data_IF_332954646668
#
_entry.id   IF_332954646668
#
_cell.length_a   1.000
_cell.length_b   1.000
_cell.length_c   1.000
_cell.angle_alpha   90.00
_cell.angle_beta   90.00
_cell.angle_gamma   90.00
#
_symmetry.space_group_name_H-M   'P 1'
#
loop_
_entity.id
_entity.type
_entity.pdbx_description
1 polymer ?
#
# COMPACT_ATOMS: atom_id res chain seq x y z
N UNK A 1 -4.20 -30.78 -22.89
CA UNK A 1 -2.85 -29.96 -23.92
C UNK A 1 -3.86 -29.06 -24.92
N UNK A 2 -3.79 -27.46 -24.52
CA UNK A 2 -4.13 -26.61 -25.07
C UNK A 2 -3.06 -25.68 -25.59
N UNK A 3 -3.41 -25.86 -26.92
CA UNK A 3 -2.33 -25.38 -28.31
C UNK A 3 -2.66 -23.86 -28.20
N UNK A 4 -1.99 -22.66 -27.48
CA UNK A 4 -2.19 -21.41 -27.78
C UNK A 4 -2.04 -20.65 -29.41
N UNK A 5 -3.22 -20.10 -29.94
CA UNK A 5 -3.47 -19.72 -31.26
C UNK A 5 -2.49 -18.77 -30.90
N UNK A 6 -1.86 -19.35 -32.57
CA UNK A 6 -0.36 -18.40 -32.92
C UNK A 6 -0.73 -16.74 -33.14
N UNK A 7 -1.75 -16.37 -33.22
CA UNK A 7 -2.04 -14.47 -33.60
C UNK A 7 -1.41 -13.60 -32.14
N UNK A 8 -1.86 -14.62 -31.24
CA UNK A 8 -1.19 -14.15 -29.66
C UNK A 8 0.73 -14.03 -29.73
N UNK A 9 1.27 -14.82 -30.07
CA UNK A 9 2.73 -14.61 -30.24
C UNK A 9 3.25 -13.68 -31.29
N UNK A 10 2.42 -12.84 -32.32
CA UNK A 10 2.30 -12.03 -33.65
C UNK A 10 2.34 -10.52 -32.71
N UNK A 11 1.74 -10.66 -31.63
CA UNK A 11 1.56 -9.34 -30.39
C UNK A 11 2.73 -9.52 -29.58
N UNK A 12 2.89 -10.16 -29.33
CA UNK A 12 3.95 -10.07 -27.91
C UNK A 12 5.73 -9.46 -28.44
N UNK A 13 5.35 -9.85 -30.07
CA UNK A 13 7.18 -9.04 -30.75
C UNK A 13 6.61 -7.95 -31.26
N UNK A 14 5.34 -7.55 -31.81
CA UNK A 14 5.51 -5.99 -31.60
C UNK A 14 5.68 -4.84 -30.92
N UNK A 15 4.76 -5.16 -30.20
CA UNK A 15 5.67 -4.53 -28.67
C UNK A 15 6.87 -4.58 -28.34
N UNK A 16 7.68 -5.66 -28.19
CA UNK A 16 8.95 -5.81 -27.82
C UNK A 16 9.86 -4.90 -29.32
N UNK A 17 9.55 -5.04 -29.95
CA UNK A 17 10.40 -3.64 -30.97
C UNK A 17 10.24 -2.38 -31.04
N UNK A 18 8.63 -2.19 -30.50
CA UNK A 18 8.34 -0.76 -30.47
C UNK A 18 9.44 0.12 -29.24
N UNK A 19 9.74 -1.16 -28.21
CA UNK A 19 10.16 -0.41 -26.80
C UNK A 19 12.15 -0.33 -27.10
N UNK A 20 12.13 -1.01 -28.01
CA UNK A 20 13.69 -1.20 -28.57
C UNK A 20 13.85 0.47 -29.66
N UNK A 21 13.16 0.59 -30.43
CA UNK A 21 13.43 1.92 -30.79
C UNK A 21 13.44 3.03 -30.30
N UNK A 22 12.47 3.25 -29.35
CA UNK A 22 12.16 4.34 -28.59
C UNK A 22 13.61 4.56 -27.76
N UNK A 23 14.37 3.66 -27.73
CA UNK A 23 15.65 3.84 -26.96
C UNK A 23 16.66 4.15 -27.34
N UNK A 24 16.91 4.00 -28.64
CA UNK A 24 17.95 4.68 -29.56
C UNK A 24 17.91 5.88 -30.00
N UNK A 25 16.66 6.32 -29.76
CA UNK A 25 16.43 7.77 -30.45
C UNK A 25 16.71 8.80 -29.27
N UNK A 26 16.86 8.44 -27.75
CA UNK A 26 16.65 9.24 -26.33
C UNK A 26 18.34 9.86 -26.75
N UNK A 27 19.72 8.79 -27.34
CA UNK A 27 21.04 9.13 -26.92
C UNK A 27 21.37 9.99 -27.60
N UNK A 28 20.37 10.61 -28.96
CA UNK A 28 21.27 11.61 -30.35
C UNK A 28 20.48 12.60 -29.80
N UNK A 29 19.71 13.25 -28.95
CA UNK A 29 19.21 14.32 -28.68
C UNK A 29 19.74 15.51 -27.24
N UNK A 30 21.04 15.07 -26.93
CA UNK A 30 21.64 15.91 -25.68
C UNK A 30 20.86 16.20 -25.10
N UNK A 31 19.76 16.28 -24.38
CA UNK A 31 18.60 16.62 -23.60
C UNK A 31 18.60 15.82 -22.26
N UNK A 32 19.86 16.43 -21.31
CA UNK A 32 19.88 16.37 -19.82
C UNK A 32 18.62 16.80 -19.12
N UNK A 33 17.70 15.77 -19.07
CA UNK A 33 16.53 16.24 -17.76
C UNK A 33 15.76 14.95 -17.81
N UNK A 34 15.57 14.87 -16.63
CA UNK A 34 14.85 13.14 -16.50
C UNK A 34 13.26 13.60 -16.61
N UNK A 35 13.14 12.70 -17.73
CA UNK A 35 11.12 12.57 -18.50
C UNK A 35 10.86 11.19 -17.38
N UNK A 36 11.49 10.94 -16.14
CA UNK A 36 10.92 9.79 -15.80
C UNK A 36 9.73 9.97 -15.09
N UNK A 37 9.34 10.90 -14.85
CA UNK A 37 7.37 11.51 -14.45
C UNK A 37 6.45 11.24 -15.54
N UNK A 38 6.91 11.45 -17.07
CA UNK A 38 5.82 11.31 -18.15
C UNK A 38 5.48 9.87 -18.08
N UNK A 39 6.64 9.60 -18.42
CA UNK A 39 6.46 7.98 -18.87
C UNK A 39 5.90 7.13 -17.74
N UNK A 40 5.78 7.40 -16.67
CA UNK A 40 5.13 6.65 -15.63
C UNK A 40 3.40 6.53 -15.57
N UNK A 41 2.83 8.05 -15.37
CA UNK A 41 2.22 8.28 -16.01
C UNK A 41 1.11 7.34 -17.19
N UNK A 42 2.16 7.55 -18.03
CA UNK A 42 1.44 6.51 -19.55
C UNK A 42 1.37 5.57 -19.34
N UNK A 43 2.23 4.83 -18.82
CA UNK A 43 2.20 3.37 -18.56
C UNK A 43 0.88 3.09 -17.48
N UNK A 44 0.70 3.67 -16.72
CA UNK A 44 -0.56 3.47 -15.82
C UNK A 44 -1.88 3.34 -16.28
N UNK A 45 -1.79 4.58 -17.57
CA UNK A 45 -2.99 4.50 -17.88
C UNK A 45 -3.49 2.96 -19.37
N UNK A 46 -2.16 2.57 -19.65
CA UNK A 46 -2.16 1.90 -20.76
C UNK A 46 -2.52 0.30 -19.98
N UNK A 47 -2.32 0.25 -18.81
CA UNK A 47 -2.21 -0.63 -17.69
C UNK A 47 -3.86 -1.24 -17.85
N UNK A 48 -4.30 0.39 -17.25
CA UNK A 48 -5.60 0.04 -16.99
C UNK A 48 -6.60 -0.14 -18.25
N UNK A 49 -6.30 0.50 -18.98
CA UNK A 49 -7.01 0.20 -20.27
C UNK A 49 -7.20 -1.32 -20.71
N UNK A 50 -5.57 -2.00 -20.90
CA UNK A 50 -5.61 -3.35 -21.46
C UNK A 50 -6.72 -3.95 -20.07
N UNK A 51 -6.48 -4.14 -18.92
CA UNK A 51 -7.24 -5.09 -17.83
C UNK A 51 -8.88 -4.60 -18.04
N UNK A 52 -9.15 -3.68 -18.36
CA UNK A 52 -10.95 -3.39 -18.70
C UNK A 52 -11.23 -4.05 -19.91
N UNK A 53 -10.17 -4.09 -20.90
CA UNK A 53 -10.25 -5.03 -21.77
C UNK A 53 -10.31 -6.47 -22.14
N UNK A 54 -9.67 -6.50 -20.64
CA UNK A 54 -9.66 -8.20 -20.92
C UNK A 54 -10.77 -9.16 -19.56
N UNK A 55 -11.44 -7.78 -18.98
CA UNK A 55 -12.83 -8.40 -18.56
C UNK A 55 -13.64 -8.05 -19.26
N UNK A 56 -13.78 -7.63 -19.97
CA UNK A 56 -14.64 -7.18 -21.13
C UNK A 56 -14.79 -8.65 -21.85
N UNK A 57 -13.97 -8.91 -22.57
CA UNK A 57 -13.93 -9.76 -23.39
C UNK A 57 -14.49 -11.15 -22.31
N UNK A 58 -14.12 -11.88 -21.04
CA UNK A 58 -14.49 -12.66 -20.57
C UNK A 58 -15.87 -12.56 -19.68
N UNK A 59 -16.53 -11.42 -19.91
CA UNK A 59 -17.98 -11.72 -19.72
C UNK A 59 -18.59 -11.98 -21.00
N UNK A 60 -18.03 -11.76 -21.90
CA UNK A 60 -18.87 -12.45 -23.49
C UNK A 60 -18.81 -13.54 -23.64
N UNK A 61 -17.99 -14.30 -23.49
CA UNK A 61 -17.61 -16.09 -23.62
C UNK A 61 -18.42 -16.32 -23.17
N UNK A 62 -19.35 -16.23 -22.10
CA UNK A 62 -19.88 -17.07 -20.25
C UNK A 62 -21.35 -17.33 -20.79
N UNK A 63 -22.28 -17.82 -22.14
CA UNK A 63 -23.35 -17.98 -22.59
C UNK A 63 -22.99 -19.11 -23.25
N UNK A 64 -23.67 -20.61 -22.70
CA UNK A 64 -23.89 -21.78 -23.68
C UNK A 64 -23.19 -23.20 -22.88
N UNK A 65 -24.29 -23.49 -22.28
CA UNK A 65 -24.48 -25.11 -22.07
C UNK A 65 -25.46 -25.33 -21.33
N UNK A 66 -26.70 -25.86 -21.58
CA UNK A 66 -27.41 -26.91 -21.10
C UNK A 66 -27.58 -27.91 -21.12
N UNK A 67 -27.98 -28.16 -19.35
CA UNK A 67 -28.78 -29.44 -19.38
C UNK A 67 -28.33 -30.99 -19.99
N UNK A 68 -28.08 -31.76 -19.41
CA UNK A 68 -28.67 -32.79 -19.22
C UNK A 68 -28.78 -34.05 -17.55
N UNK A 69 -30.02 -33.83 -17.50
CA UNK A 69 -30.69 -34.92 -16.24
C UNK A 69 -30.38 -36.12 -17.06
N UNK A 70 -30.30 -37.27 -15.91
CA UNK A 70 -30.90 -38.44 -15.84
C UNK A 70 -30.25 -39.44 -15.30
N UNK A 71 -30.65 -39.48 -13.82
CA UNK A 71 -31.40 -40.79 -12.88
C UNK A 71 -30.80 -42.03 -13.71
N UNK A 72 -30.41 -42.94 -12.32
CA UNK A 72 -31.36 -44.40 -12.27
C UNK A 72 -29.79 -44.61 -11.59
N UNK A 73 -30.35 -45.79 -10.15
CA UNK A 73 -31.02 -46.55 -9.85
C UNK A 73 -30.19 -47.84 -8.83
N UNK A 74 -30.75 -47.95 -7.69
CA UNK A 74 -30.38 -49.11 -7.14
C UNK A 74 -29.47 -50.53 -7.60
N UNK A 75 -28.81 -50.98 -7.16
CA UNK A 75 -28.96 -52.53 -6.55
C UNK A 75 -28.11 -52.78 -5.55
N UNK A 76 -28.53 -53.40 -4.36
CA UNK A 76 -28.25 -54.26 -3.50
C UNK A 76 -27.73 -55.75 -3.94
N UNK A 77 -26.78 -56.51 -3.29
CA UNK A 77 -26.64 -57.83 -3.20
C UNK A 77 -25.99 -58.31 -2.08
N UNK A 78 -25.96 -58.40 -0.99
CA UNK A 78 -24.93 -59.39 0.01
C UNK A 78 -24.75 -60.61 -0.51
N UNK A 79 -23.49 -61.18 -0.37
CA UNK A 79 -23.39 -62.92 -0.07
C UNK A 79 -22.11 -62.96 0.66
N UNK A 80 -22.30 -63.69 2.02
CA UNK A 80 -21.21 -63.39 2.86
C UNK A 80 -20.68 -65.28 1.94
N UNK A 81 -19.36 -65.25 2.22
CA UNK A 81 -19.09 -66.88 2.82
C UNK A 81 -17.52 -66.60 3.39
N UNK A 82 -17.48 -67.40 4.49
CA UNK A 82 -16.20 -67.71 5.40
C UNK A 82 -15.40 -69.13 4.68
N UNK A 83 -14.35 -69.03 4.98
CA UNK A 83 -13.50 -69.86 5.88
C UNK A 83 -12.07 -69.98 5.01
N UNK A 84 -12.02 -70.30 5.86
CA UNK A 84 -9.86 -70.88 6.58
C UNK A 84 -8.41 -70.91 5.59
N UNK A 85 -7.72 -70.14 6.53
CA UNK A 85 -6.50 -70.85 6.95
C UNK A 85 -5.34 -70.57 6.31
N UNK A 86 -4.05 -69.88 7.03
CA UNK A 86 -2.75 -70.27 6.09
C UNK A 86 -2.36 -69.42 7.32
N UNK A 87 -1.48 -69.70 7.91
CA UNK A 87 -0.14 -69.10 8.67
C UNK A 87 1.21 -69.17 7.87
N UNK A 88 2.31 -68.84 7.89
CA UNK A 88 2.56 -67.51 7.55
C UNK A 88 3.81 -67.64 6.90
N UNK A 89 3.79 -66.69 6.30
CA UNK A 89 5.25 -65.96 5.44
C UNK A 89 6.10 -65.05 5.93
N UNK A 90 6.89 -64.69 6.82
CA UNK A 90 7.62 -63.70 7.18
C UNK A 90 7.78 -62.54 5.88
N UNK A 91 7.15 -61.38 6.19
CA UNK A 91 7.83 -60.32 4.98
C UNK A 91 8.78 -59.65 5.28
N UNK A 92 9.45 -59.26 4.62
CA UNK A 92 11.01 -58.45 4.86
C UNK A 92 10.51 -57.18 5.72
N UNK A 93 11.47 -56.47 6.84
CA UNK A 93 11.11 -55.24 6.89
C UNK A 93 10.63 -53.96 5.85
N UNK A 94 9.34 -53.65 6.10
CA UNK A 94 9.01 -51.98 5.21
C UNK A 94 10.17 -51.16 6.40
N UNK A 95 10.79 -50.56 5.21
CA UNK A 95 11.50 -49.21 5.60
C UNK A 95 10.57 -48.60 5.75
N UNK A 96 9.65 -47.96 6.49
CA UNK A 96 8.48 -46.47 6.60
C UNK A 96 9.76 -45.46 6.53
N UNK A 97 9.43 -44.73 5.08
CA UNK A 97 10.14 -43.48 5.16
C UNK A 97 9.30 -42.66 6.95
N UNK A 98 10.21 -42.65 7.78
CA UNK A 98 9.73 -41.32 9.05
C UNK A 98 9.82 -39.99 8.49
N UNK A 99 8.61 -39.46 7.58
CA UNK A 99 8.78 -38.52 7.20
C UNK A 99 7.84 -37.53 8.67
N UNK A 100 8.94 -37.45 9.39
CA UNK A 100 9.13 -36.45 10.57
C UNK A 100 8.79 -35.00 9.93
N UNK A 101 7.13 -35.09 9.24
CA UNK A 101 6.25 -33.57 8.92
C UNK A 101 5.94 -33.12 10.29
N UNK A 102 6.91 -32.36 11.06
CA UNK A 102 5.56 -31.25 11.97
C UNK A 102 4.63 -30.83 11.70
N UNK A 103 3.16 -31.50 11.97
CA UNK A 103 2.02 -31.45 11.49
C UNK A 103 1.54 -30.15 12.55
N UNK A 104 1.59 -29.02 11.96
CA UNK A 104 1.18 -27.86 13.06
C UNK A 104 -0.60 -27.76 13.05
N UNK A 105 -0.90 -27.49 14.40
CA UNK A 105 -2.47 -27.60 14.64
C UNK A 105 -2.86 -26.74 14.32
N UNK A 106 -3.84 -26.03 14.13
CA UNK A 106 -4.63 -24.78 13.70
C UNK A 106 -4.78 -24.03 14.73
N UNK A 107 -4.22 -22.79 14.82
CA UNK A 107 -4.32 -21.37 15.47
C UNK A 107 -3.55 -21.65 16.67
N UNK A 108 -2.37 -22.80 16.95
CA UNK A 108 -1.62 -22.77 17.68
C UNK A 108 -0.61 -21.78 17.69
N UNK A 109 -0.36 -20.89 16.82
CA UNK A 109 0.91 -19.87 16.64
C UNK A 109 1.05 -19.25 17.92
N UNK A 110 2.10 -19.23 18.39
CA UNK A 110 2.42 -18.17 19.42
C UNK A 110 2.67 -16.70 19.13
N UNK A 111 2.67 -15.96 19.98
CA UNK A 111 2.09 -14.85 20.43
C UNK A 111 3.55 -14.12 19.49
N UNK A 112 4.33 -14.94 20.11
CA UNK A 112 5.91 -14.35 19.74
C UNK A 112 6.11 -14.77 18.29
N UNK A 113 6.01 -15.92 17.46
CA UNK A 113 5.61 -16.05 16.17
C UNK A 113 5.09 -15.17 15.24
N UNK A 114 3.91 -14.60 15.83
CA UNK A 114 3.27 -13.69 15.14
C UNK A 114 3.67 -12.61 15.09
N UNK A 115 4.51 -12.44 16.24
CA UNK A 115 5.17 -10.84 16.19
C UNK A 115 6.83 -10.78 15.28
N UNK A 116 7.27 -11.78 15.33
CA UNK A 116 8.23 -12.04 14.78
C UNK A 116 7.99 -12.00 13.12
N UNK A 117 7.16 -12.39 12.42
CA UNK A 117 6.56 -12.16 11.42
C UNK A 117 6.27 -10.99 10.97
N UNK A 118 5.11 -10.22 12.25
CA UNK A 118 4.78 -8.88 11.91
C UNK A 118 6.00 -7.80 11.27
N UNK A 119 6.95 -8.50 12.28
CA UNK A 119 7.96 -7.37 11.98
C UNK A 119 9.35 -6.93 11.19
N UNK A 120 8.80 -8.53 10.11
CA UNK A 120 9.54 -8.38 8.88
C UNK A 120 8.63 -7.63 7.68
N UNK A 121 7.14 -7.33 8.32
CA UNK A 121 6.29 -6.44 7.17
C UNK A 121 6.82 -5.01 6.66
N UNK A 122 7.05 -4.82 5.51
CA UNK A 122 7.81 -3.06 5.62
C UNK A 122 6.66 -1.61 6.29
N UNK A 123 5.42 -1.73 6.65
CA UNK A 123 5.09 -1.30 7.00
C UNK A 123 4.84 -1.32 8.67
N UNK A 124 5.57 -2.30 9.66
CA UNK A 124 5.23 -2.23 10.83
C UNK A 124 5.91 -1.29 11.44
N UNK A 125 5.85 -1.00 12.48
CA UNK A 125 6.48 0.44 13.38
C UNK A 125 7.57 -0.17 13.64
N UNK A 126 8.84 0.11 13.41
CA UNK A 126 10.16 -0.01 13.73
C UNK A 126 11.05 1.60 13.90
N UNK A 127 12.75 1.28 14.47
CA UNK A 127 13.12 2.20 15.04
C UNK A 127 13.76 2.24 15.71
N UNK A 128 14.97 3.54 16.42
CA UNK A 128 15.50 3.45 17.77
C UNK A 128 14.50 3.62 18.97
N UNK A 129 14.78 2.92 20.06
CA UNK A 129 13.42 3.02 20.79
C UNK A 129 12.28 2.55 20.74
N UNK A 130 11.78 2.16 19.63
CA UNK A 130 10.05 1.58 19.65
C UNK A 130 10.49 -0.34 19.96
N UNK A 131 9.48 -0.10 20.98
CA UNK A 131 8.95 -1.03 21.75
C UNK A 131 7.56 -1.58 21.26
N UNK A 132 7.54 -3.08 20.91
CA UNK A 132 6.26 -3.18 20.31
C UNK A 132 6.30 -4.66 21.52
N UNK A 133 4.79 -4.55 21.65
CA UNK A 133 4.08 -6.13 22.30
C UNK A 133 2.76 -6.76 21.58
N UNK A 134 2.29 -7.54 21.68
CA UNK A 134 1.51 -8.59 21.24
C UNK A 134 0.61 -9.26 22.29
N UNK A 135 -0.35 -8.98 22.04
CA UNK A 135 -2.04 -9.54 22.42
C UNK A 135 -2.28 -10.33 22.18
N UNK A 136 -2.81 -11.54 22.27
CA UNK A 136 -3.64 -12.31 21.61
C UNK A 136 -5.24 -12.41 22.09
N UNK A 137 -6.20 -10.80 21.50
CA UNK A 137 -7.30 -10.74 21.91
C UNK A 137 -8.39 -12.39 22.46
N UNK A 138 -8.48 -13.22 21.23
CA UNK A 138 -9.49 -14.01 21.22
C UNK A 138 -8.82 -15.25 21.00
N UNK A 139 -8.52 -16.85 21.30
CA UNK A 139 -8.54 -17.51 20.46
C UNK A 139 -9.33 -18.12 19.67
N UNK A 140 -9.20 -18.50 18.16
CA UNK A 140 -10.03 -19.19 17.34
C UNK A 140 -10.76 -20.43 17.94
N UNK A 141 -11.65 -20.58 17.51
CA UNK A 141 -12.26 -22.38 17.51
C UNK A 141 -11.72 -23.01 16.32
N UNK A 142 -10.46 -23.86 16.52
CA UNK A 142 -9.87 -24.54 15.37
C UNK A 142 -10.26 -26.30 15.92
N UNK A 143 -11.09 -26.61 16.73
CA UNK A 143 -11.14 -28.45 17.21
C UNK A 143 -11.59 -29.04 15.86
N UNK A 144 -12.32 -28.56 15.10
CA UNK A 144 -12.98 -28.93 13.84
C UNK A 144 -11.88 -28.64 12.59
N UNK A 145 -11.09 -28.32 12.86
CA UNK A 145 -9.97 -28.04 11.63
C UNK A 145 -8.96 -29.33 11.94
N UNK A 146 -8.85 -29.64 10.48
CA UNK A 146 -8.19 -31.00 10.16
C UNK A 146 -6.70 -30.17 10.27
N UNK A 147 -5.56 -31.02 10.58
CA UNK A 147 -4.27 -30.75 10.81
C UNK A 147 -3.86 -30.17 9.29
N UNK A 148 -2.84 -29.23 9.56
CA UNK A 148 -2.04 -28.74 8.96
C UNK A 148 -0.17 -29.11 8.16
N UNK A 149 0.41 -29.47 7.01
CA UNK A 149 1.06 -29.41 7.00
C UNK A 149 2.31 -28.32 7.02
N UNK A 150 1.91 -27.40 6.57
CA UNK A 150 2.25 -26.24 5.98
C UNK A 150 1.29 -24.94 6.56
N UNK A 151 1.42 -23.49 7.22
CA UNK A 151 0.76 -22.47 7.34
C UNK A 151 1.49 -21.17 6.71
N UNK A 152 0.93 -20.46 6.40
CA UNK A 152 1.58 -19.06 6.02
C UNK A 152 0.63 -18.13 6.41
N UNK A 153 1.28 -17.08 7.23
CA UNK A 153 0.52 -15.94 7.97
C UNK A 153 0.03 -14.66 6.72
N UNK A 154 -1.22 -14.36 6.70
CA UNK A 154 -1.63 -13.29 5.44
C UNK A 154 -2.70 -12.03 6.40
N UNK A 155 -2.14 -10.41 5.44
CA UNK A 155 -3.16 -9.89 6.37
C UNK A 155 -3.79 -9.40 5.19
N UNK A 156 -5.18 -8.71 5.85
CA UNK A 156 -5.84 -7.57 4.61
C UNK A 156 -5.03 -6.49 3.47
N UNK A 157 -5.37 -6.27 2.89
CA UNK A 157 -4.52 -5.03 2.17
C UNK A 157 -4.53 -3.85 2.77
N UNK A 158 -3.49 -2.72 2.94
CA UNK A 158 -3.83 -1.76 3.68
C UNK A 158 -4.29 -2.22 4.97
N UNK A 159 -3.90 -3.53 5.83
CA UNK A 159 -3.86 -2.89 7.30
C UNK A 159 -2.70 -2.34 7.82
N UNK A 160 -3.46 -1.82 9.18
CA UNK A 160 -2.87 -1.36 10.26
C UNK A 160 -1.92 -2.09 10.94
N UNK A 161 -0.50 -2.28 10.97
CA UNK A 161 0.49 -2.93 11.86
C UNK A 161 0.30 -2.57 13.19
N UNK A 162 -0.44 -1.65 14.05
CA UNK A 162 -0.56 -1.90 15.61
C UNK A 162 -2.11 -1.29 15.92
N UNK A 163 -2.38 -1.40 16.81
CA UNK A 163 -3.34 -1.46 17.60
C UNK A 163 -4.21 -2.65 17.40
N UNK A 164 -5.56 -2.85 16.89
CA UNK A 164 -6.17 -3.65 16.42
C UNK A 164 -6.20 -4.47 15.43
N UNK A 165 -5.36 -5.56 14.97
CA UNK A 165 -5.11 -6.44 14.00
C UNK A 165 -5.88 -7.61 13.64
N UNK A 166 -6.18 -7.91 12.46
CA UNK A 166 -6.54 -9.42 12.16
C UNK A 166 -5.33 -9.83 11.26
N UNK A 167 -5.11 -11.15 12.07
CA UNK A 167 -3.54 -11.76 11.27
C UNK A 167 -4.38 -12.79 10.66
N UNK A 168 -4.68 -13.10 9.92
CA UNK A 168 -4.80 -14.56 9.16
C UNK A 168 -3.70 -15.60 9.15
N UNK A 169 -4.07 -17.10 9.36
CA UNK A 169 -3.18 -18.08 9.98
C UNK A 169 -4.10 -19.45 8.56
N UNK A 170 -3.23 -18.87 7.39
CA UNK A 170 -3.87 -20.04 6.14
C UNK A 170 -2.73 -21.49 6.05
N UNK A 171 -3.89 -22.36 5.99
CA UNK A 171 -3.08 -23.70 5.49
C UNK A 171 -2.93 -23.86 3.93
N UNK A 172 -1.14 -23.62 3.53
CA UNK A 172 -1.05 -24.12 2.04
C UNK A 172 -0.74 -25.48 1.67
N UNK A 173 -0.84 -26.64 2.93
CA UNK A 173 -0.56 -28.03 2.68
C UNK A 173 -1.65 -28.58 3.76
N UNK A 174 -2.17 -29.89 3.23
CA UNK A 174 -2.49 -30.88 3.85
C UNK A 174 -4.11 -30.31 4.55
N UNK A 175 -4.73 -29.25 3.79
CA UNK A 175 -6.06 -28.97 4.44
C UNK A 175 -6.00 -27.60 4.05
N UNK A 176 -7.73 -27.24 3.99
CA UNK A 176 -8.03 -25.63 2.96
C UNK A 176 -8.73 -25.03 3.94
N UNK A 177 -7.69 -24.09 4.92
CA UNK A 177 -8.50 -23.42 5.95
C UNK A 177 -7.61 -22.11 6.06
N UNK A 178 -8.54 -20.89 6.69
CA UNK A 178 -7.97 -20.16 7.04
C UNK A 178 -8.65 -19.50 8.60
N UNK A 179 -7.86 -19.54 9.07
CA UNK A 179 -7.72 -18.84 10.87
C UNK A 179 -7.45 -17.53 10.93
N UNK A 180 -8.82 -16.71 11.59
CA UNK A 180 -8.08 -15.07 11.93
C UNK A 180 -7.84 -15.17 13.26
N UNK A 181 -6.70 -14.27 13.51
CA UNK A 181 -6.24 -14.43 15.18
C UNK A 181 -6.24 -12.54 15.17
N UNK A 182 -7.33 -12.38 16.34
CA UNK A 182 -7.84 -10.95 16.68
C UNK A 182 -6.70 -10.77 17.27
N UNK A 183 -5.71 -9.68 17.24
CA UNK A 183 -4.74 -8.95 17.93
C UNK A 183 -4.77 -7.56 18.46
N UNK A 184 -4.03 -7.33 19.68
CA UNK A 184 -3.72 -6.22 19.68
C UNK A 184 -2.31 -6.17 20.10
N UNK A 185 -1.88 -4.72 19.12
CA UNK A 185 0.06 -4.77 19.01
C UNK A 185 -0.14 -3.31 19.59
N UNK A 186 0.91 -3.50 21.02
CA UNK A 186 1.14 -2.20 21.71
C UNK A 186 2.23 -1.78 20.92
N UNK A 187 2.27 -0.22 20.94
CA UNK A 187 3.13 0.45 20.44
C UNK A 187 4.39 1.71 20.98
N UNK A 188 5.02 1.39 21.58
CA UNK A 188 5.52 2.48 22.34
C UNK A 188 7.25 2.81 21.76
N UNK A 189 7.52 4.57 21.46
CA UNK A 189 8.48 4.78 20.76
C UNK A 189 8.29 6.35 21.00
N UNK A 190 9.79 7.19 20.47
CA UNK A 190 10.07 8.42 20.50
C UNK A 190 9.00 8.69 19.91
N UNK A 191 8.89 10.34 19.88
CA UNK A 191 7.84 11.30 19.23
C UNK A 191 8.21 12.56 19.85
N UNK A 192 8.38 13.83 18.49
CA UNK A 192 8.05 14.63 18.61
C UNK A 192 6.69 15.22 19.32
N UNK A 193 6.69 16.00 20.85
CA UNK A 193 5.75 16.25 21.18
C UNK A 193 5.65 17.86 21.66
N UNK A 194 4.50 18.56 21.66
CA UNK A 194 4.26 19.67 21.09
C UNK A 194 4.68 20.21 22.48
N UNK A 195 5.10 21.10 23.06
CA UNK A 195 5.34 21.79 24.27
C UNK A 195 4.53 22.68 24.53
N UNK A 196 3.90 23.54 24.00
CA UNK A 196 2.93 24.25 23.56
C UNK A 196 2.01 24.20 22.36
N UNK A 197 0.93 25.08 22.76
CA UNK A 197 -0.27 25.13 21.82
C UNK A 197 0.56 25.59 20.56
N UNK A 198 0.60 24.76 19.47
CA UNK A 198 0.67 25.35 18.01
C UNK A 198 -0.45 25.72 17.39
N UNK A 199 -0.27 27.10 16.75
CA UNK A 199 -1.81 27.14 16.06
C UNK A 199 -1.67 26.66 14.22
N UNK A 200 -2.79 26.45 14.31
CA UNK A 200 -3.06 26.07 12.81
C UNK A 200 -2.50 27.48 11.61
N UNK A 201 -1.55 27.32 10.62
CA UNK A 201 -0.90 27.93 9.31
C UNK A 201 0.00 27.98 10.08
N UNK A 202 0.78 27.78 11.29
CA UNK A 202 2.29 28.27 11.48
C UNK A 202 3.12 27.38 10.72
N UNK A 203 4.30 27.50 11.18
CA UNK A 203 5.29 26.63 10.34
C UNK A 203 6.04 26.17 11.72
N UNK A 204 5.88 24.84 11.82
CA UNK A 204 6.36 24.07 13.40
C UNK A 204 8.14 24.26 13.31
N UNK A 205 8.94 24.94 14.59
CA UNK A 205 9.94 24.70 14.49
C UNK A 205 10.45 23.36 15.09
N UNK A 206 11.75 22.99 15.55
CA UNK A 206 12.46 22.17 16.26
C UNK A 206 12.14 22.25 17.58
N UNK A 207 12.72 23.63 18.13
CA UNK A 207 12.38 24.42 19.43
C UNK A 207 10.69 24.04 20.06
N UNK A 208 10.02 23.87 19.00
CA UNK A 208 8.68 23.90 19.33
C UNK A 208 8.11 22.29 19.70
N UNK A 209 9.22 21.41 20.33
CA UNK A 209 8.68 20.23 20.49
C UNK A 209 9.77 19.52 21.37
N UNK A 210 9.45 18.61 21.98
CA UNK A 210 10.39 18.03 22.69
C UNK A 210 10.61 16.27 22.27
N UNK A 211 11.48 15.76 22.73
CA UNK A 211 11.26 14.02 22.06
C UNK A 211 10.66 13.21 23.39
N UNK A 212 9.50 12.69 23.42
CA UNK A 212 8.78 11.56 24.73
C UNK A 212 8.87 10.79 24.34
N UNK A 213 8.27 9.84 25.13
CA UNK A 213 7.87 8.22 25.11
C UNK A 213 6.21 8.09 24.71
N UNK A 214 5.90 7.87 23.72
CA UNK A 214 4.68 7.83 23.46
C UNK A 214 3.72 6.20 22.90
N UNK A 215 2.40 6.54 23.28
CA UNK A 215 2.18 5.38 22.77
C UNK A 215 1.56 5.61 21.44
N UNK A 216 1.90 5.31 20.78
CA UNK A 216 1.21 5.08 18.65
C UNK A 216 -0.03 4.63 18.55
N UNK A 217 -0.46 3.33 19.33
CA UNK A 217 -1.71 2.99 19.34
C UNK A 217 -2.82 4.15 18.87
N UNK A 218 -2.46 5.18 19.94
CA UNK A 218 -3.55 6.23 20.27
C UNK A 218 -3.89 6.86 19.08
N UNK A 219 -3.15 6.64 17.94
CA UNK A 219 -3.51 7.53 16.17
C UNK A 219 -3.65 6.43 15.62
N UNK A 220 -4.29 7.09 14.54
CA UNK A 220 -4.22 6.63 12.95
C UNK A 220 -3.06 6.46 12.34
N UNK A 221 -1.71 7.35 12.44
CA UNK A 221 -0.83 7.17 11.79
C UNK A 221 0.32 7.19 12.41
N UNK A 222 1.47 6.39 12.65
CA UNK A 222 2.38 6.81 13.35
C UNK A 222 2.96 8.55 13.28
N UNK A 223 4.15 8.46 14.55
CA UNK A 223 4.61 9.78 14.71
C UNK A 223 5.58 9.61 13.59
N UNK A 224 5.74 11.31 13.23
CA UNK A 224 6.76 11.45 12.67
C UNK A 224 8.54 10.83 13.06
N UNK A 225 8.99 10.90 11.89
CA UNK A 225 10.49 10.64 12.36
C UNK A 225 10.94 12.01 13.23
N UNK A 226 12.35 11.47 14.06
CA UNK A 226 12.57 12.64 15.01
C UNK A 226 13.40 13.97 13.90
N UNK A 227 14.22 13.48 12.95
CA UNK A 227 14.57 13.78 12.22
C UNK A 227 13.85 14.95 11.12
N UNK A 228 12.55 14.49 10.95
CA UNK A 228 11.88 15.24 10.00
C UNK A 228 12.20 16.68 9.89
N UNK A 229 12.45 16.82 8.32
CA UNK A 229 12.38 18.84 8.43
C UNK A 229 11.12 19.33 8.40
N UNK A 230 10.99 20.45 8.99
CA UNK A 230 9.75 20.99 9.73
C UNK A 230 9.60 22.10 8.93
N UNK A 231 10.47 23.17 8.37
CA UNK A 231 10.29 24.29 8.17
C UNK A 231 9.68 24.42 6.75
N UNK A 232 9.44 23.56 5.71
CA UNK A 232 8.77 23.47 4.62
C UNK A 232 7.51 23.57 5.02
N UNK A 233 7.23 23.04 5.73
CA UNK A 233 5.67 22.60 6.35
C UNK A 233 4.62 23.64 6.83
N UNK A 234 3.62 23.66 6.90
CA UNK A 234 2.74 24.79 7.86
C UNK A 234 1.86 23.42 8.59
N UNK A 235 1.20 23.54 10.11
CA UNK A 235 -0.24 23.13 10.30
C UNK A 235 -0.99 23.15 9.89
N UNK A 236 -1.73 21.76 9.39
CA UNK A 236 -2.96 21.71 9.00
C UNK A 236 -4.05 22.43 9.88
N UNK A 237 -3.76 21.75 11.19
CA UNK A 237 -4.98 22.46 12.26
C UNK A 237 -3.98 22.85 13.42
N UNK A 238 -4.60 23.40 14.70
CA UNK A 238 -3.95 23.49 15.86
C UNK A 238 -3.45 22.10 16.36
N UNK A 239 -2.31 22.13 16.83
CA UNK A 239 -1.81 20.94 17.87
C UNK A 239 -2.05 21.77 19.13
N UNK A 240 -2.17 21.07 20.10
CA UNK A 240 -2.28 21.10 21.35
C UNK A 240 -0.74 20.62 22.04
N UNK A 241 -0.37 21.28 23.28
CA UNK A 241 0.40 21.12 24.15
C UNK A 241 0.38 19.81 24.75
N UNK A 242 1.33 19.03 24.97
CA UNK A 242 1.36 17.19 25.03
C UNK A 242 1.02 16.26 23.94
N UNK A 243 0.62 17.11 22.26
CA UNK A 243 0.45 16.60 21.37
C UNK A 243 1.37 16.02 20.36
N UNK A 244 1.49 14.51 20.41
CA UNK A 244 2.70 14.30 19.24
C UNK A 244 2.55 14.93 17.83
N UNK A 245 3.48 14.98 17.40
CA UNK A 245 3.18 15.62 15.41
C UNK A 245 2.83 14.26 14.82
N UNK A 246 1.99 14.51 13.59
CA UNK A 246 1.93 13.34 12.89
C UNK A 246 2.09 13.51 11.51
N UNK A 247 2.14 12.85 10.10
CA UNK A 247 2.26 13.51 9.14
C UNK A 247 0.77 14.33 8.68
N UNK A 248 -0.28 13.91 9.38
CA UNK A 248 -1.72 14.18 9.38
C UNK A 248 -1.55 15.25 9.98
N UNK A 249 -1.17 16.11 10.58
CA UNK A 249 -1.17 17.76 10.75
C UNK A 249 0.22 18.75 9.82
N UNK A 250 0.25 18.40 8.69
CA UNK A 250 1.14 19.15 8.23
C UNK A 250 0.37 18.98 6.83
N UNK A 251 0.75 20.04 6.24
CA UNK A 251 0.99 20.76 4.58
C UNK A 251 2.31 21.18 4.42
N UNK A 252 2.06 21.11 2.61
CA UNK A 252 3.78 21.67 2.28
C UNK A 252 2.86 23.30 2.65
N UNK A 253 4.07 24.19 3.27
CA UNK A 253 3.74 25.92 3.04
C UNK A 253 3.63 26.53 2.32
N UNK A 254 2.65 27.27 2.15
CA UNK A 254 2.63 28.42 0.86
C UNK A 254 3.76 29.01 0.20
N UNK A 255 4.42 28.90 -0.42
CA UNK A 255 5.35 30.06 -1.30
C UNK A 255 4.87 31.28 -1.07
N UNK A 256 3.50 32.01 -1.54
CA UNK A 256 3.33 32.84 -1.29
C UNK A 256 1.73 33.12 -0.66
N UNK A 257 2.47 33.83 0.54
CA UNK A 257 0.58 34.28 1.40
C UNK A 257 -0.44 35.05 1.01
N UNK A 258 -1.42 35.28 1.31
CA UNK A 258 -2.81 35.65 0.91
C UNK A 258 -2.62 37.54 1.54
N UNK A 259 -1.98 38.85 0.55
CA UNK A 259 -1.35 40.01 0.99
C UNK A 259 -0.31 40.19 0.99
N UNK A 260 0.20 39.14 0.45
CA UNK A 260 1.78 39.28 0.31
C UNK A 260 1.86 40.19 -0.91
N UNK A 261 3.15 41.07 -1.01
CA UNK A 261 3.24 41.65 -2.84
C UNK A 261 4.10 41.00 -3.63
N UNK A 262 3.80 40.43 -4.45
CA UNK A 262 4.61 39.63 -5.36
C UNK A 262 5.53 39.74 -6.48
N UNK A 263 5.87 39.80 -7.60
CA UNK A 263 5.94 40.22 -8.84
C UNK A 263 5.21 39.42 -9.45
N UNK A 264 4.11 40.06 -9.48
CA UNK A 264 3.54 39.14 -11.26
C UNK A 264 4.06 40.01 -12.56
N UNK A 265 4.95 38.63 -13.27
CA UNK A 265 5.16 38.55 -14.75
C UNK A 265 4.53 37.96 -16.03
N UNK A 266 4.64 39.11 -16.77
CA UNK A 266 3.51 38.40 -18.01
C UNK A 266 5.19 38.27 -19.33
N UNK A 267 5.12 37.02 -19.66
CA UNK A 267 6.06 36.76 -21.03
C UNK A 267 5.53 36.40 -21.98
N UNK A 268 5.33 36.74 -23.57
CA UNK A 268 5.19 36.09 -24.33
C UNK A 268 6.59 37.01 -25.45
N UNK A 269 6.02 36.65 -27.04
CA UNK A 269 7.18 36.66 -28.33
C UNK A 269 7.77 38.04 -28.02
N UNK A 270 9.21 38.39 -27.30
CA UNK A 270 9.77 39.18 -27.70
C UNK A 270 9.57 40.24 -26.73
N UNK A 271 8.96 39.71 -25.71
CA UNK A 271 8.86 40.65 -24.15
C UNK A 271 8.94 40.28 -23.01
N UNK A 272 9.29 40.77 -21.85
CA UNK A 272 8.65 40.55 -20.53
C UNK A 272 8.73 41.50 -19.42
N UNK A 273 7.24 41.62 -19.12
CA UNK A 273 7.11 42.62 -18.28
C UNK A 273 6.30 42.25 -16.63
N UNK A 274 7.08 42.95 -15.61
CA UNK A 274 6.90 42.64 -14.41
C UNK A 274 5.98 43.59 -13.74
N UNK A 275 5.49 43.67 -12.71
CA UNK A 275 4.58 44.53 -12.32
C UNK A 275 4.45 43.85 -10.72
N UNK A 276 4.45 44.71 -9.72
CA UNK A 276 4.17 44.46 -8.20
C UNK A 276 2.53 44.30 -8.26
N UNK A 277 2.32 43.37 -7.42
CA UNK A 277 1.07 42.65 -7.62
C UNK A 277 0.33 42.61 -5.80
N UNK A 278 -0.29 42.43 -5.36
CA UNK A 278 -1.55 41.73 -4.26
C UNK A 278 -1.90 40.45 -4.29
N UNK A 279 -1.28 38.86 -3.52
CA UNK A 279 -1.69 37.97 -3.85
C UNK A 279 -3.23 37.92 -2.70
N UNK A 280 -4.14 37.59 -3.50
CA UNK A 280 -5.34 37.43 -3.10
C UNK A 280 -5.77 35.98 -2.10
N UNK A 281 -4.66 35.34 -2.42
CA UNK A 281 -4.78 34.08 -1.51
C UNK A 281 -3.28 33.72 -1.22
N UNK A 282 -3.25 32.44 -0.21
CA UNK A 282 -2.32 31.87 -0.35
C UNK A 282 -2.24 30.75 -1.21
N UNK A 283 -1.01 30.12 -1.88
CA UNK A 283 -0.76 29.28 -2.77
C UNK A 283 1.12 28.89 -2.99
N UNK A 284 1.07 27.29 -2.93
CA UNK A 284 2.06 26.53 -2.99
C UNK A 284 2.84 27.02 -4.48
N UNK A 285 4.17 26.21 -4.55
CA UNK A 285 4.69 26.19 -5.75
C UNK A 285 3.87 25.20 -6.75
N UNK A 286 3.63 26.13 -8.40
CA UNK A 286 2.72 25.60 -9.28
C UNK A 286 1.38 25.64 -9.22
N UNK A 287 0.88 26.07 -8.31
CA UNK A 287 -0.17 26.17 -7.76
C UNK A 287 -1.00 27.19 -8.53
N UNK A 288 -2.14 27.39 -9.10
CA UNK A 288 -3.02 28.88 -9.82
C UNK A 288 -3.22 29.85 -8.50
N UNK A 289 -2.97 30.96 -8.97
CA UNK A 289 -2.67 32.51 -8.03
C UNK A 289 -3.55 33.53 -8.49
N UNK A 290 -4.66 33.66 -7.77
CA UNK A 290 -4.81 35.62 -8.33
C UNK A 290 -3.98 36.67 -7.04
N UNK A 291 -3.68 37.58 -8.48
CA UNK A 291 -3.01 38.90 -7.70
C UNK A 291 -3.82 40.02 -7.79
N UNK A 292 -3.52 41.21 -7.55
CA UNK A 292 -4.18 42.33 -7.47
C UNK A 292 -3.37 43.24 -8.12
N UNK A 293 -3.23 43.62 -9.37
CA UNK A 293 -2.28 44.96 -9.44
C UNK A 293 -2.69 46.46 -8.62
N UNK A 294 -1.54 47.48 -8.55
CA UNK A 294 -1.91 48.83 -8.01
C UNK A 294 -2.95 49.19 -8.92
N UNK A 295 -2.90 49.31 -10.13
CA UNK A 295 -4.24 49.91 -10.98
C UNK A 295 -5.85 48.88 -10.62
N UNK A 296 -5.97 48.34 -9.61
CA UNK A 296 -6.89 47.58 -9.43
C UNK A 296 -7.30 45.73 -10.26
N UNK A 297 -6.54 46.30 -11.09
CA UNK A 297 -7.06 45.02 -12.01
C UNK A 297 -6.48 43.35 -11.19
N UNK A 298 -7.52 42.32 -11.72
CA UNK A 298 -6.86 41.10 -11.11
C UNK A 298 -6.41 40.26 -12.35
N UNK A 299 -5.62 39.38 -11.51
CA UNK A 299 -5.07 38.38 -13.03
C UNK A 299 -4.70 37.31 -12.41
N UNK A 300 -4.89 35.89 -13.01
CA UNK A 300 -4.52 34.73 -12.81
C UNK A 300 -2.76 34.26 -13.41
N UNK A 301 -2.44 33.68 -12.70
CA UNK A 301 -0.95 33.08 -12.72
C UNK A 301 -0.35 31.91 -12.03
N UNK A 302 0.30 30.95 -12.48
CA UNK A 302 1.00 30.09 -11.65
C UNK A 302 1.92 30.48 -10.76
N UNK A 303 1.95 30.21 -9.73
CA UNK A 303 3.19 30.34 -8.30
C UNK A 303 4.80 29.87 -8.95
N UNK A 304 5.79 30.30 -9.15
CA UNK A 304 6.88 30.31 -9.39
C UNK A 304 7.97 30.86 -8.46
N UNK A 305 8.30 29.61 -7.07
CA UNK A 305 8.70 30.83 -5.88
C UNK A 305 8.46 32.04 -5.52
N UNK A 306 8.85 32.98 -5.33
CA UNK A 306 7.93 34.05 -4.85
C UNK A 306 7.53 35.25 -5.77
N UNK A 307 7.42 34.91 -7.18
CA UNK A 307 6.84 35.65 -8.12
C UNK A 307 5.83 34.58 -8.97
N UNK A 308 4.73 35.78 -9.44
CA UNK A 308 3.10 34.96 -9.68
C UNK A 308 3.78 35.04 -11.67
N UNK A 309 3.81 33.88 -12.70
CA UNK A 309 3.79 33.98 -13.67
C UNK A 309 1.90 33.48 -14.70
N UNK A 310 1.79 35.20 -14.81
CA UNK A 310 0.71 35.12 -15.69
C UNK A 310 0.19 34.69 -16.75
N UNK A 311 -0.93 33.90 -17.08
CA UNK A 311 -1.44 33.46 -17.70
C UNK A 311 -2.41 34.31 -19.44
N UNK A 312 -2.07 34.51 -20.01
CA UNK A 312 -2.64 34.56 -21.28
C UNK A 312 -3.90 34.62 -21.21
#
# INVERSE_FOLDING_TARGET
MNTLHPALLSLFRLTGQLAERASTFSTRAGLDKPIHHLLHVRREKLHRAAVLGLLLLTLLAGSDSEAATREHETSVVQTAHSSRGGAPASAPPSIQPEATGTTVSPGTASADAMLAWLKRQPSFPSGQGVQTRLDILRQPRTAHLAPCQHTEYVLAAGARLWGRVNLGEHCTSGATWTVWHNLQIHVEGPALVARQQLAAGSVPQAADFSVQRVDWTRSPTPPLPLDTRLGDQELQRTLAAGQSLHADHLRPAPSIRSGEVVAAIAEGDGFRIATDAIALASAGEGQSIRVRTPGGKVLSGLVEGKTVKIFR
#
